data_IF_798588242983
#
_entry.id   IF_798588242983
#
_cell.length_a   1.000
_cell.length_b   1.000
_cell.length_c   1.000
_cell.angle_alpha   90.00
_cell.angle_beta   90.00
_cell.angle_gamma   90.00
#
_symmetry.space_group_name_H-M   'P 1'
#
loop_
_entity.id
_entity.type
_entity.pdbx_description
1 polymer ?
#
# COMPACT_ATOMS: atom_id res chain seq x y z
N UNK A 1 -66.65 22.55 -19.00
CA UNK A 1 -65.55 22.50 -18.30
C UNK A 1 -64.25 21.32 -18.30
N UNK A 2 -62.78 21.27 -18.98
CA UNK A 2 -62.21 20.01 -18.70
C UNK A 2 -61.40 19.64 -17.45
N UNK A 3 -61.41 19.02 -16.62
CA UNK A 3 -60.80 18.66 -15.79
C UNK A 3 -58.98 18.24 -16.40
N UNK A 4 -57.94 18.96 -16.60
CA UNK A 4 -57.40 18.17 -16.72
C UNK A 4 -56.42 17.75 -15.61
N UNK A 5 -56.19 16.25 -15.53
CA UNK A 5 -55.33 15.58 -14.33
C UNK A 5 -54.08 15.61 -14.79
N UNK A 6 -53.40 16.55 -13.66
CA UNK A 6 -51.62 16.33 -13.62
C UNK A 6 -51.28 15.39 -13.02
N UNK A 7 -50.67 14.32 -13.95
CA UNK A 7 -50.09 13.70 -13.48
C UNK A 7 -48.59 13.59 -12.76
N UNK A 8 -48.48 13.85 -11.70
CA UNK A 8 -46.86 14.04 -11.19
C UNK A 8 -46.41 12.76 -11.42
N UNK A 9 -44.36 13.18 -11.90
CA UNK A 9 -44.12 11.92 -12.64
C UNK A 9 -43.07 12.30 -11.69
N UNK A 10 -42.95 11.25 -10.35
CA UNK A 10 -42.04 10.85 -9.19
C UNK A 10 -40.56 10.86 -9.91
N UNK A 11 -39.44 11.52 -9.87
CA UNK A 11 -38.29 11.64 -10.39
C UNK A 11 -37.43 10.72 -9.30
N UNK A 12 -37.17 9.39 -9.56
CA UNK A 12 -36.07 8.38 -8.92
C UNK A 12 -34.67 8.50 -9.76
N UNK A 13 -33.78 8.95 -9.18
CA UNK A 13 -32.20 9.16 -9.63
C UNK A 13 -31.47 8.40 -8.61
N UNK A 14 -31.64 7.09 -8.72
CA UNK A 14 -30.12 6.63 -8.09
C UNK A 14 -29.31 6.74 -8.61
N UNK A 15 -28.01 7.09 -7.90
CA UNK A 15 -26.43 6.75 -8.64
C UNK A 15 -25.21 7.71 -7.22
N UNK A 16 -25.62 6.51 -6.20
CA UNK A 16 -24.46 6.17 -5.43
C UNK A 16 -23.26 5.61 -6.55
N UNK A 17 -22.38 6.31 -7.20
CA UNK A 17 -21.32 5.39 -7.79
C UNK A 17 -20.10 5.19 -7.07
N UNK A 18 -20.58 4.54 -6.10
CA UNK A 18 -19.21 3.31 -5.36
C UNK A 18 -18.30 3.28 -6.30
N UNK A 19 -17.66 4.00 -6.48
CA UNK A 19 -16.41 3.92 -7.27
C UNK A 19 -15.21 2.84 -6.17
N UNK A 20 -15.78 0.98 -7.00
CA UNK A 20 -14.89 0.44 -6.21
C UNK A 20 -13.11 0.59 -6.94
N UNK A 21 -12.38 1.11 -6.56
CA UNK A 21 -10.84 1.14 -7.17
C UNK A 21 -10.81 -0.07 -7.99
N UNK A 22 -10.51 -0.25 -9.06
CA UNK A 22 -10.15 -1.35 -9.91
C UNK A 22 -8.86 -1.34 -9.85
N UNK A 23 -8.56 -2.17 -9.07
CA UNK A 23 -7.01 -2.62 -8.96
C UNK A 23 -6.89 -3.38 -10.18
N UNK A 24 -5.91 -2.48 -11.10
CA UNK A 24 -5.81 -3.56 -12.13
C UNK A 24 -5.06 -4.90 -12.51
N UNK A 25 -4.35 -4.94 -11.51
CA UNK A 25 -3.08 -6.32 -10.93
C UNK A 25 -4.31 -7.41 -10.49
N UNK A 26 -5.55 -7.39 -10.03
CA UNK A 26 -6.06 -7.79 -8.99
C UNK A 26 -6.28 -8.90 -9.88
N UNK A 27 -6.14 -10.55 -10.05
CA UNK A 27 -6.23 -11.63 -10.47
C UNK A 27 -5.87 -12.04 -12.03
N UNK A 28 -4.43 -11.54 -11.88
CA UNK A 28 -3.74 -11.24 -13.18
C UNK A 28 -2.20 -11.93 -13.05
N UNK A 29 -1.51 -12.33 -13.84
CA UNK A 29 -0.37 -13.03 -13.90
C UNK A 29 0.21 -12.64 -15.45
N UNK A 30 1.89 -12.17 -14.80
CA UNK A 30 2.84 -11.49 -15.39
C UNK A 30 3.87 -11.77 -15.50
N UNK A 31 4.45 -12.36 -17.05
CA UNK A 31 5.96 -12.85 -17.02
C UNK A 31 6.76 -11.60 -16.98
N UNK A 32 7.97 -11.50 -15.72
CA UNK A 32 8.86 -10.81 -16.07
C UNK A 32 10.14 -10.91 -16.86
N UNK A 33 9.96 -10.27 -18.15
CA UNK A 33 10.96 -9.95 -18.98
C UNK A 33 12.82 -9.65 -19.24
N UNK A 34 12.21 -8.21 -17.87
CA UNK A 34 13.57 -7.80 -17.67
C UNK A 34 13.63 -7.06 -16.15
N UNK A 35 14.41 -7.08 -15.27
CA UNK A 35 14.83 -5.93 -14.30
C UNK A 35 16.14 -5.60 -14.36
N UNK A 36 15.99 -4.41 -14.68
CA UNK A 36 17.38 -3.40 -14.90
C UNK A 36 18.14 -3.07 -13.28
N UNK A 37 19.62 -2.83 -13.71
CA UNK A 37 20.29 -3.11 -12.49
C UNK A 37 20.28 -1.42 -11.79
N UNK A 38 18.76 -0.40 -12.14
CA UNK A 38 18.25 0.33 -11.60
C UNK A 38 16.86 0.01 -10.69
N UNK A 39 16.51 -1.08 -11.09
CA UNK A 39 15.37 -1.51 -10.68
C UNK A 39 13.84 -1.39 -11.39
N UNK A 40 14.15 -0.96 -12.55
CA UNK A 40 13.16 -0.93 -13.96
C UNK A 40 12.68 -2.21 -14.09
N UNK A 41 11.34 -2.32 -14.12
CA UNK A 41 10.68 -3.86 -14.69
C UNK A 41 9.95 -3.91 -15.99
N UNK A 42 9.97 -4.76 -16.73
CA UNK A 42 9.57 -4.78 -18.12
C UNK A 42 8.00 -6.42 -17.74
N UNK A 43 7.32 -6.39 -17.58
CA UNK A 43 6.19 -7.17 -17.67
C UNK A 43 5.23 -7.71 -18.25
N UNK A 44 5.67 -8.63 -19.16
CA UNK A 44 4.12 -8.94 -20.58
C UNK A 44 3.04 -9.82 -19.58
N UNK A 45 1.69 -9.13 -19.46
CA UNK A 45 0.56 -10.11 -19.45
C UNK A 45 0.77 -12.00 -19.64
N UNK A 46 0.45 -12.82 -18.96
CA UNK A 46 0.21 -14.20 -19.14
C UNK A 46 -1.08 -14.89 -18.77
N UNK A 47 -0.98 -16.17 -19.18
CA UNK A 47 -2.03 -17.17 -18.77
C UNK A 47 -1.87 -17.43 -16.52
N UNK A 48 -2.67 -17.54 -16.77
CA UNK A 48 -2.76 -18.04 -14.86
C UNK A 48 -2.19 -19.51 -14.77
N UNK A 49 -1.24 -19.17 -13.61
CA UNK A 49 -0.30 -20.23 -13.60
C UNK A 49 -0.86 -21.10 -12.38
N UNK A 50 -1.55 -22.51 -12.52
CA UNK A 50 -1.86 -23.37 -11.52
C UNK A 50 -0.98 -23.83 -10.64
N UNK A 51 -0.62 -23.03 -9.45
CA UNK A 51 -0.20 -23.18 -8.04
C UNK A 51 -0.65 -24.51 -7.51
N UNK A 52 -0.08 -24.88 -6.59
CA UNK A 52 1.32 -25.90 -6.54
C UNK A 52 1.34 -27.16 -8.31
N UNK A 53 0.74 -26.94 -8.70
CA UNK A 53 0.33 -27.58 -9.47
C UNK A 53 1.38 -27.98 -10.66
N UNK A 54 1.75 -26.96 -10.95
CA UNK A 54 2.72 -26.20 -12.24
C UNK A 54 3.76 -25.39 -11.86
N UNK A 55 4.70 -26.05 -11.85
CA UNK A 55 6.32 -25.21 -11.76
C UNK A 55 6.39 -24.12 -12.84
N UNK A 56 6.49 -23.09 -12.63
CA UNK A 56 6.46 -22.29 -13.30
C UNK A 56 8.12 -21.99 -14.33
N UNK A 57 8.17 -22.08 -15.43
CA UNK A 57 9.18 -22.50 -16.04
C UNK A 57 9.85 -20.82 -16.07
N UNK A 58 9.43 -20.11 -15.62
CA UNK A 58 9.73 -18.63 -16.07
C UNK A 58 9.63 -17.91 -14.88
N UNK A 59 10.35 -16.57 -14.60
CA UNK A 59 10.29 -15.78 -13.98
C UNK A 59 9.02 -15.01 -13.62
N UNK A 60 7.98 -15.15 -12.60
CA UNK A 60 6.14 -14.41 -13.12
C UNK A 60 6.01 -13.80 -11.44
N UNK A 61 4.95 -13.27 -12.00
CA UNK A 61 3.94 -12.10 -10.81
C UNK A 61 2.94 -12.78 -10.84
N UNK A 62 2.22 -13.61 -10.08
CA UNK A 62 0.59 -13.52 -9.70
C UNK A 62 0.07 -12.77 -8.77
N UNK A 63 -0.72 -12.36 -9.17
CA UNK A 63 -1.83 -10.92 -8.31
C UNK A 63 -2.83 -11.90 -7.86
N UNK A 64 -3.46 -11.63 -6.80
CA UNK A 64 -4.28 -12.32 -6.07
C UNK A 64 -4.81 -11.76 -4.52
N UNK A 65 -6.19 -10.62 -4.78
CA UNK A 65 -6.42 -9.60 -3.69
C UNK A 65 -5.60 -8.95 -3.52
N UNK A 66 -4.50 -9.17 -2.33
CA UNK A 66 -3.84 -8.07 -2.27
C UNK A 66 -2.66 -8.65 -1.54
N UNK A 67 -2.31 -10.12 -1.99
CA UNK A 67 -1.04 -11.03 -1.95
C UNK A 67 -0.79 -11.14 -3.63
N UNK A 68 0.74 -11.30 -3.74
CA UNK A 68 0.83 -11.97 -4.76
C UNK A 68 2.04 -12.76 -4.93
N UNK A 69 2.39 -13.96 -5.52
CA UNK A 69 3.32 -15.49 -5.77
C UNK A 69 4.10 -14.34 -7.09
N UNK A 70 5.59 -14.55 -6.31
CA UNK A 70 6.49 -14.54 -7.74
C UNK A 70 7.69 -16.04 -7.52
N UNK A 71 8.26 -16.14 -8.38
CA UNK A 71 8.92 -17.48 -8.62
C UNK A 71 9.17 -17.67 -10.16
N UNK A 72 10.74 -19.11 -9.90
CA UNK A 72 10.86 -19.58 -10.84
C UNK A 72 10.76 -20.94 -10.84
N UNK A 73 11.58 -21.76 -11.76
CA UNK A 73 11.89 -23.60 -11.64
C UNK A 73 12.27 -23.71 -9.86
N UNK A 74 12.88 -22.80 -9.21
CA UNK A 74 13.56 -23.26 -7.88
C UNK A 74 13.26 -22.32 -6.89
N UNK A 75 12.91 -21.28 -6.97
CA UNK A 75 12.38 -20.22 -6.08
C UNK A 75 10.93 -19.61 -6.26
N UNK A 76 10.48 -19.72 -4.84
CA UNK A 76 9.25 -18.96 -5.02
C UNK A 76 9.18 -18.21 -3.65
N UNK A 77 8.35 -17.46 -4.04
CA UNK A 77 8.40 -16.26 -2.42
C UNK A 77 6.83 -15.85 -2.68
N UNK A 78 5.83 -15.78 -1.91
CA UNK A 78 4.61 -15.18 -1.46
C UNK A 78 5.12 -13.50 -0.87
N UNK A 79 4.03 -12.77 -1.06
CA UNK A 79 4.25 -11.20 -0.90
C UNK A 79 2.98 -10.30 -0.87
N UNK A 80 3.05 -8.86 -0.20
CA UNK A 80 1.91 -8.33 -0.59
C UNK A 80 1.81 -7.19 -1.29
N UNK A 81 0.84 -6.67 -1.57
CA UNK A 81 0.88 -5.61 -2.85
C UNK A 81 -0.21 -4.08 -2.65
N UNK A 82 -0.11 -3.01 -2.46
CA UNK A 82 -0.50 -2.14 -2.58
C UNK A 82 -0.81 -1.37 -3.98
N UNK A 83 -2.07 -0.55 -4.58
CA UNK A 83 -1.93 0.29 -5.21
C UNK A 83 -2.48 1.39 -5.03
N UNK A 84 -1.56 2.41 -5.26
CA UNK A 84 -2.59 3.74 -4.57
C UNK A 84 -2.19 4.83 -5.97
N UNK A 85 -3.51 5.41 -5.78
CA UNK A 85 -3.47 6.44 -7.01
C UNK A 85 -2.95 7.45 -7.35
N UNK A 86 -2.67 7.92 -8.38
CA UNK A 86 -2.87 7.56 -9.59
C UNK A 86 -2.50 6.38 -10.31
N UNK A 87 -1.12 5.84 -10.16
CA UNK A 87 -0.18 5.00 -10.56
C UNK A 87 1.06 3.76 -10.14
N UNK A 88 0.55 4.09 -9.01
CA UNK A 88 1.83 3.53 -7.64
C UNK A 88 1.19 2.48 -7.30
N UNK A 89 2.48 1.19 -7.23
CA UNK A 89 2.09 0.23 -6.72
C UNK A 89 3.11 -0.19 -5.64
N UNK A 90 3.22 -0.62 -4.52
CA UNK A 90 4.27 -1.01 -3.43
C UNK A 90 4.39 -2.35 -3.27
N UNK A 91 5.68 -2.87 -3.25
CA UNK A 91 5.81 -4.41 -2.82
C UNK A 91 6.45 -4.72 -1.55
N UNK A 92 5.80 -5.29 -0.90
CA UNK A 92 6.33 -6.13 0.40
C UNK A 92 6.45 -7.44 0.23
N UNK A 93 7.77 -7.92 0.41
CA UNK A 93 8.15 -9.17 -0.01
C UNK A 93 7.37 -10.03 1.48
N UNK A 94 6.95 -11.68 1.24
CA UNK A 94 6.69 -12.66 2.36
C UNK A 94 7.78 -13.41 2.66
N UNK A 95 7.11 -14.83 2.77
CA UNK A 95 8.22 -15.88 2.56
C UNK A 95 8.71 -16.64 1.48
N UNK A 96 10.19 -16.37 1.77
CA UNK A 96 10.45 -17.24 0.75
C UNK A 96 10.92 -18.76 1.11
N UNK A 97 10.89 -19.72 -0.19
CA UNK A 97 11.70 -20.95 -0.32
C UNK A 97 12.47 -21.09 -1.52
N UNK A 98 13.34 -21.47 -1.57
CA UNK A 98 14.50 -22.17 -2.60
C UNK A 98 14.90 -23.60 -1.99
N UNK A 99 15.79 -24.16 -3.62
CA UNK A 99 16.27 -25.34 -3.55
C UNK A 99 17.31 -25.14 -3.13
N UNK A 100 18.19 -25.63 -2.80
CA UNK A 100 19.42 -25.67 -2.58
C UNK A 100 20.63 -25.36 -4.12
N UNK A 101 20.86 -24.43 -3.97
CA UNK A 101 22.03 -24.38 -5.24
C UNK A 101 21.58 -23.44 -6.09
N UNK A 102 20.00 -23.00 -5.79
CA UNK A 102 19.31 -22.10 -6.60
C UNK A 102 19.41 -20.48 -6.57
N UNK A 103 19.98 -19.31 -7.30
CA UNK A 103 20.32 -18.10 -7.14
C UNK A 103 18.98 -17.38 -6.85
N UNK A 104 18.78 -16.55 -5.93
CA UNK A 104 17.47 -16.18 -5.63
C UNK A 104 17.53 -15.05 -6.99
N UNK A 105 16.30 -15.04 -7.54
CA UNK A 105 15.59 -13.65 -9.01
C UNK A 105 15.72 -12.43 -8.21
N UNK A 106 16.25 -11.95 -8.61
CA UNK A 106 15.69 -10.14 -8.57
C UNK A 106 14.31 -9.70 -8.21
N UNK A 107 13.86 -9.41 -6.96
CA UNK A 107 12.67 -9.39 -6.50
C UNK A 107 12.13 -7.99 -7.07
N UNK A 108 11.29 -7.73 -6.91
CA UNK A 108 10.42 -6.13 -6.67
C UNK A 108 9.68 -5.74 -5.34
N UNK A 109 11.01 -4.99 -4.72
CA UNK A 109 10.73 -4.42 -3.61
C UNK A 109 10.41 -2.99 -3.25
N UNK A 110 9.64 -2.68 -2.64
CA UNK A 110 9.06 -0.97 -2.19
C UNK A 110 7.74 -0.53 -3.38
N UNK A 111 8.48 0.90 -3.59
CA UNK A 111 7.58 1.71 -4.12
C UNK A 111 7.68 2.03 -5.93
N UNK A 112 6.76 1.75 -7.05
CA UNK A 112 7.22 1.52 -7.85
C UNK A 112 6.13 2.66 -8.56
N UNK A 113 6.66 3.46 -9.65
CA UNK A 113 5.23 4.34 -10.61
C UNK A 113 5.42 2.84 -11.52
N UNK A 114 4.00 3.18 -12.31
CA UNK A 114 3.65 2.00 -13.43
C UNK A 114 3.05 2.55 -14.62
N UNK A 115 3.47 2.00 -15.48
CA UNK A 115 2.76 2.47 -17.08
C UNK A 115 2.07 1.31 -17.45
N UNK A 116 0.96 0.85 -17.56
CA UNK A 116 0.02 0.14 -18.25
C UNK A 116 0.14 0.38 -20.15
N UNK A 117 0.67 -0.52 -20.58
CA UNK A 117 0.13 -0.65 -22.47
C UNK A 117 -0.95 -2.28 -22.26
N UNK A 118 -0.73 -2.24 -23.31
CA UNK A 118 -1.96 -3.18 -24.14
C UNK A 118 -1.77 -4.17 -22.87
N UNK A 119 -0.43 -5.09 -23.61
CA UNK A 119 -0.06 -6.13 -22.66
C UNK A 119 1.21 -6.49 -22.05
N UNK A 120 1.44 -5.24 -21.34
CA UNK A 120 2.85 -5.06 -20.98
C UNK A 120 2.62 -4.20 -19.78
N UNK A 121 3.37 -4.33 -18.31
CA UNK A 121 3.50 -3.09 -17.69
C UNK A 121 4.85 -2.58 -17.73
N UNK A 122 5.40 -1.43 -17.40
CA UNK A 122 6.95 -1.19 -16.97
C UNK A 122 6.76 -0.57 -15.52
N UNK A 123 7.66 -1.06 -14.63
CA UNK A 123 7.52 -0.11 -13.31
C UNK A 123 8.74 0.23 -13.34
N UNK A 124 8.97 1.44 -12.67
CA UNK A 124 10.01 2.27 -12.42
C UNK A 124 9.76 2.78 -11.28
N UNK A 125 11.52 2.58 -10.31
CA UNK A 125 10.66 2.29 -8.52
C UNK A 125 11.20 3.78 -8.37
N UNK A 126 10.23 4.80 -7.45
CA UNK A 126 10.31 5.64 -6.57
C UNK A 126 11.40 6.43 -5.98
N UNK A 127 11.72 5.40 -5.29
CA UNK A 127 13.03 5.51 -4.34
C UNK A 127 13.99 4.31 -4.97
N UNK A 128 15.49 4.69 -4.76
CA UNK A 128 16.37 3.68 -5.22
C UNK A 128 16.30 2.70 -4.00
N UNK A 129 16.12 1.23 -4.69
CA UNK A 129 15.94 0.01 -3.86
C UNK A 129 17.87 -0.44 -3.55
N UNK A 130 18.17 0.08 -2.66
CA UNK A 130 19.52 -0.42 -2.51
C UNK A 130 19.46 -2.09 -1.89
N UNK A 131 19.49 -2.43 -2.69
CA UNK A 131 19.58 -4.25 -3.01
C UNK A 131 20.58 -4.73 -1.71
N UNK A 132 21.81 -3.95 -1.17
CA UNK A 132 22.35 -4.72 -0.47
C UNK A 132 22.51 -4.25 0.93
N UNK A 133 21.44 -4.46 2.10
CA UNK A 133 20.87 -4.12 2.58
C UNK A 133 20.45 -5.86 3.20
N UNK A 134 21.03 -6.50 3.92
CA UNK A 134 21.14 -7.07 5.32
C UNK A 134 19.53 -7.51 5.61
N UNK A 135 18.65 -8.52 5.08
CA UNK A 135 17.78 -8.86 5.56
C UNK A 135 17.32 -9.38 7.37
N UNK A 136 16.87 -8.79 7.99
CA UNK A 136 17.17 -9.13 9.38
C UNK A 136 16.19 -10.28 9.54
N UNK A 137 16.76 -10.68 10.37
CA UNK A 137 16.87 -12.22 10.12
C UNK A 137 15.40 -12.37 11.17
N UNK A 138 14.38 -12.91 10.41
CA UNK A 138 12.92 -12.82 11.56
C UNK A 138 13.28 -14.22 12.27
N UNK A 139 13.80 -13.86 13.29
CA UNK A 139 14.16 -15.05 14.75
C UNK A 139 13.97 -14.49 15.64
N UNK A 140 13.10 -14.63 16.21
CA UNK A 140 12.06 -14.63 17.78
C UNK A 140 11.80 -13.21 18.16
N UNK A 141 10.45 -13.12 18.63
CA UNK A 141 9.99 -12.36 19.18
C UNK A 141 10.64 -12.24 20.70
N UNK A 142 11.21 -11.61 21.52
CA UNK A 142 11.33 -10.80 22.73
C UNK A 142 10.93 -9.37 23.11
N UNK A 143 10.15 -9.15 23.66
CA UNK A 143 9.88 -7.75 24.20
C UNK A 143 10.75 -6.79 24.74
N UNK A 144 11.23 -5.91 24.39
CA UNK A 144 11.94 -4.46 25.11
C UNK A 144 11.55 -3.08 24.29
N UNK A 145 10.21 -2.35 24.72
CA UNK A 145 10.10 -0.87 24.86
C UNK A 145 11.41 -0.46 25.89
N UNK A 146 12.05 0.64 24.89
CA UNK A 146 13.03 1.25 25.17
C UNK A 146 12.88 2.55 24.34
N UNK A 147 11.88 3.73 25.11
CA UNK A 147 12.35 4.77 25.59
C UNK A 147 12.84 5.61 24.93
N UNK A 148 13.07 6.25 23.89
CA UNK A 148 14.25 7.56 23.08
C UNK A 148 13.25 8.42 22.80
N UNK A 149 12.38 9.45 24.16
CA UNK A 149 12.26 10.86 23.38
C UNK A 149 13.11 11.91 23.79
N UNK A 150 13.73 12.18 22.83
CA UNK A 150 14.23 13.32 22.70
C UNK A 150 14.69 14.16 23.87
N UNK A 151 16.30 13.86 24.69
CA UNK A 151 16.94 15.36 25.33
C UNK A 151 17.29 16.07 23.73
N UNK A 152 16.48 17.36 23.82
CA UNK A 152 17.06 18.73 23.08
C UNK A 152 16.18 19.87 23.41
N UNK A 153 15.97 20.92 24.38
CA UNK A 153 15.67 21.83 24.60
C UNK A 153 16.27 22.29 26.13
N UNK A 154 17.27 22.64 26.53
CA UNK A 154 17.83 23.13 27.99
C UNK A 154 17.05 24.63 27.64
N UNK A 155 16.58 25.13 28.97
CA UNK A 155 16.93 26.19 29.79
C UNK A 155 16.11 27.37 28.95
N UNK A 156 14.89 27.79 29.80
CA UNK A 156 15.13 29.16 30.48
C UNK A 156 13.29 29.40 31.20
N UNK A 157 14.14 29.83 32.93
CA UNK A 157 13.46 30.84 33.54
C UNK A 157 12.08 29.56 34.61
N UNK A 158 12.89 28.86 35.45
CA UNK A 158 12.75 29.53 36.64
C UNK A 158 11.56 30.23 37.00
N UNK A 159 10.95 29.63 38.36
CA UNK A 159 10.01 30.36 39.32
C UNK A 159 8.53 31.11 38.89
N UNK A 160 7.84 30.49 39.39
CA UNK A 160 6.53 31.02 39.95
C UNK A 160 5.75 29.78 40.30
N UNK A 161 6.10 29.57 41.70
CA UNK A 161 4.93 28.99 42.33
C UNK A 161 4.16 30.05 43.12
N UNK A 162 3.09 30.00 43.25
CA UNK A 162 1.90 30.69 44.55
C UNK A 162 1.59 31.87 44.45
N UNK A 163 0.33 32.03 44.27
CA UNK A 163 -0.60 32.85 45.05
C UNK A 163 -0.82 34.07 44.66
N UNK A 164 -2.09 34.23 43.47
CA UNK A 164 -3.13 35.19 43.55
C UNK A 164 -4.38 34.31 44.00
N UNK A 165 -4.89 34.90 45.27
CA UNK A 165 -6.02 34.68 46.01
C UNK A 165 -6.74 36.10 45.45
N UNK A 166 -8.43 35.29 45.26
CA UNK A 166 -9.29 36.19 45.78
C UNK A 166 -10.18 37.12 44.78
N UNK A 167 -11.45 36.15 44.75
CA UNK A 167 -12.76 36.86 44.98
C UNK A 167 -13.48 38.03 43.45
N UNK A 168 -14.22 36.92 42.92
CA UNK A 168 -15.66 37.35 43.41
C UNK A 168 -16.03 39.12 42.16
N UNK A 169 -17.34 38.84 41.56
CA UNK A 169 -18.10 39.58 40.78
C UNK A 169 -18.17 40.34 39.36
N UNK A 170 -18.47 39.29 38.29
CA UNK A 170 -19.60 40.10 37.73
C UNK A 170 -20.51 38.89 37.05
N UNK A 171 -22.13 38.94 37.70
CA UNK A 171 -22.99 38.01 37.17
C UNK A 171 -23.91 39.50 36.54
N UNK A 172 -24.41 39.40 35.33
CA UNK A 172 -26.32 40.31 35.61
C UNK A 172 -25.86 41.88 34.48
N UNK A 173 -26.20 41.40 33.21
CA UNK A 173 -27.91 42.07 32.94
C UNK A 173 -28.37 41.14 31.51
N UNK A 174 -28.88 40.37 31.20
CA UNK A 174 -30.34 40.87 30.60
C UNK A 174 -30.83 41.82 29.60
N UNK A 175 -31.67 41.27 28.24
CA UNK A 175 -32.42 40.30 28.10
C UNK A 175 -32.76 40.76 26.43
N UNK A 176 -33.13 40.13 25.37
CA UNK A 176 -33.60 39.97 24.46
C UNK A 176 -34.24 38.76 23.81
N UNK A 177 -35.11 38.07 23.89
CA UNK A 177 -36.54 37.19 23.24
C UNK A 177 -37.68 37.21 24.20
#
# INVERSE_FOLDING_TARGET
MKITKIISLSVFTFALQLSAQTNFFQKTTWKIESISTDGKAVLKKVKRINLPSEQSKFHYLQFENEKFDTGNSCFHMDGHYNVYEPNTIEFSEGAADMVGGCEEPKSLRGNYSFILKKDSVEFSPIEKIDENVPRPDVANQEVESVDIAVETAEKATSDLEKSSKKVSKKSTKKIKK
#
